data_IF_309770095575
#
_entry.id   IF_309770095575
#
_cell.length_a   1.000
_cell.length_b   1.000
_cell.length_c   1.000
_cell.angle_alpha   90.00
_cell.angle_beta   90.00
_cell.angle_gamma   90.00
#
_symmetry.space_group_name_H-M   'P 1'
#
loop_
_entity.id
_entity.type
_entity.pdbx_description
1 polymer ?
#
# COMPACT_ATOMS: atom_id res chain seq x y z
N UNK A 1 23.26 5.41 -2.63
CA UNK A 1 22.04 5.24 -2.89
C UNK A 1 21.61 4.27 -1.77
N UNK A 2 20.57 4.89 -0.86
CA UNK A 2 20.55 3.45 0.11
C UNK A 2 19.30 3.03 -0.14
N UNK A 3 18.86 1.71 0.43
CA UNK A 3 18.14 0.53 0.22
C UNK A 3 17.88 -0.13 1.39
N UNK A 4 16.77 -0.72 1.24
CA UNK A 4 16.04 -1.49 2.53
C UNK A 4 15.46 -2.54 1.91
N UNK A 5 15.84 -3.73 2.58
CA UNK A 5 15.58 -5.05 2.52
C UNK A 5 13.81 -5.16 3.40
N UNK A 6 13.05 -5.22 3.06
CA UNK A 6 11.39 -5.29 3.39
C UNK A 6 11.00 -7.01 3.25
N UNK A 7 10.38 -7.48 4.16
CA UNK A 7 9.28 -8.95 4.33
C UNK A 7 8.19 -7.97 3.72
N UNK A 8 7.66 -8.46 2.93
CA UNK A 8 6.30 -8.43 2.00
C UNK A 8 5.24 -8.98 2.84
N UNK A 9 4.24 -8.61 3.16
CA UNK A 9 3.09 -9.14 4.17
C UNK A 9 2.42 -9.44 2.82
N UNK A 10 2.52 -11.27 2.61
CA UNK A 10 1.79 -12.01 1.36
C UNK A 10 1.63 -13.64 2.27
N UNK A 11 0.66 -13.93 1.77
CA UNK A 11 0.39 -15.56 2.55
C UNK A 11 1.16 -16.52 1.65
N UNK A 12 1.92 -16.20 0.26
CA UNK A 12 2.42 -17.28 -0.42
C UNK A 12 3.68 -17.42 0.27
N UNK A 13 3.74 -18.81 0.33
CA UNK A 13 5.05 -19.20 1.39
C UNK A 13 6.25 -19.09 0.06
N UNK A 14 6.14 -19.15 -1.33
CA UNK A 14 7.46 -18.75 -2.65
C UNK A 14 7.69 -17.18 -2.65
N UNK A 15 7.34 -16.88 -1.54
CA UNK A 15 7.50 -14.86 -1.48
C UNK A 15 7.81 -15.09 0.07
N UNK A 16 8.14 -15.85 0.83
CA UNK A 16 7.95 -15.45 2.10
C UNK A 16 10.08 -15.62 2.48
N UNK A 17 10.19 -14.40 1.48
CA UNK A 17 12.12 -13.46 1.33
C UNK A 17 11.97 -11.97 1.16
N UNK A 18 13.08 -11.75 1.95
CA UNK A 18 13.20 -10.55 1.45
C UNK A 18 13.23 -9.84 0.29
N UNK A 19 12.93 -8.55 -0.17
CA UNK A 19 13.27 -8.05 -1.21
C UNK A 19 13.64 -6.43 -1.05
N UNK A 20 14.55 -6.16 -2.06
CA UNK A 20 15.28 -5.00 -2.15
C UNK A 20 15.04 -4.18 -2.74
N UNK A 21 14.36 -2.98 -1.70
CA UNK A 21 13.58 -1.43 -2.08
C UNK A 21 14.48 -0.10 -2.53
N UNK A 22 14.58 0.33 -2.96
CA UNK A 22 15.27 2.13 -2.84
C UNK A 22 14.58 2.43 -1.76
N UNK A 23 15.33 3.36 -0.71
CA UNK A 23 14.68 4.34 0.21
C UNK A 23 15.07 5.38 0.01
N UNK A 24 13.66 6.07 -0.55
CA UNK A 24 14.00 7.71 -0.81
C UNK A 24 14.49 8.60 -0.03
N UNK A 25 14.80 9.54 -0.10
CA UNK A 25 15.45 10.70 0.70
C UNK A 25 14.28 11.09 1.22
N UNK A 26 13.31 11.41 0.83
CA UNK A 26 11.92 12.00 1.64
C UNK A 26 11.56 11.12 2.90
N UNK A 27 12.08 9.37 2.60
CA UNK A 27 12.01 8.85 4.51
C UNK A 27 12.91 8.64 4.94
N UNK A 28 14.12 9.24 4.86
CA UNK A 28 15.14 9.40 5.85
C UNK A 28 14.71 8.86 7.10
N UNK A 29 13.66 9.21 7.97
CA UNK A 29 13.02 8.62 9.01
C UNK A 29 13.01 6.67 9.23
N UNK A 30 12.97 6.66 8.08
CA UNK A 30 12.73 5.09 8.23
C UNK A 30 13.88 4.00 8.13
N UNK A 31 13.76 2.99 9.63
CA UNK A 31 14.95 2.10 9.73
C UNK A 31 14.51 0.84 10.14
N UNK A 32 15.32 0.19 10.16
CA UNK A 32 15.14 -1.53 10.78
C UNK A 32 13.72 -1.25 12.05
N UNK A 33 12.80 -2.52 11.36
CA UNK A 33 10.88 -2.73 12.40
C UNK A 33 10.38 -1.59 11.99
N UNK A 34 10.71 -0.91 11.03
CA UNK A 34 9.27 0.48 10.21
C UNK A 34 8.59 -0.89 9.98
N UNK A 35 6.87 -0.55 9.21
CA UNK A 35 6.31 -0.87 8.13
C UNK A 35 6.24 0.15 7.23
N UNK A 36 6.09 -0.07 5.89
CA UNK A 36 6.52 0.51 5.09
C UNK A 36 5.53 0.10 3.71
N UNK A 37 4.77 0.55 2.54
CA UNK A 37 4.34 0.80 1.51
C UNK A 37 5.02 0.34 0.31
N UNK A 38 4.83 -0.93 0.07
CA UNK A 38 6.12 -1.15 -1.22
C UNK A 38 5.46 -1.74 -2.69
N UNK A 39 5.83 -1.16 -3.76
CA UNK A 39 5.22 -1.96 -4.85
C UNK A 39 5.33 -3.50 -5.10
N UNK A 40 4.61 -4.04 -5.41
CA UNK A 40 4.65 -5.86 -5.20
C UNK A 40 3.91 -5.96 -6.50
N UNK A 41 4.49 -6.50 -8.12
CA UNK A 41 3.65 -6.33 -9.20
C UNK A 41 3.09 -5.34 -9.78
N UNK A 42 1.92 -5.35 -9.81
CA UNK A 42 1.22 -4.17 -10.22
C UNK A 42 0.38 -3.77 -8.79
N UNK A 43 0.47 -4.25 -7.74
CA UNK A 43 -0.06 -3.69 -6.40
C UNK A 43 0.66 -2.70 -5.49
N UNK A 44 0.39 -2.67 -4.57
CA UNK A 44 0.55 -1.97 -3.20
C UNK A 44 0.63 -2.87 -2.00
N UNK A 45 1.82 -3.18 -1.51
CA UNK A 45 1.41 -3.89 -0.39
C UNK A 45 2.35 -3.44 0.63
N UNK A 46 1.73 -3.96 1.97
CA UNK A 46 2.74 -3.64 3.27
C UNK A 46 4.05 -4.54 3.70
N UNK A 47 4.99 -4.29 3.59
CA UNK A 47 6.06 -5.23 3.82
C UNK A 47 6.45 -4.69 5.65
N UNK A 48 7.97 -4.83 6.28
CA UNK A 48 8.50 -4.96 7.48
C UNK A 48 9.64 -4.14 7.01
N UNK A 49 10.41 -3.19 7.33
CA UNK A 49 12.00 -3.14 6.72
C UNK A 49 12.56 -4.36 7.95
N UNK A 50 13.84 -4.54 7.26
CA UNK A 50 14.33 -5.73 7.87
C UNK A 50 16.21 -5.45 8.13
N UNK A 51 16.01 -4.48 6.97
CA UNK A 51 17.75 -3.96 7.03
C UNK A 51 17.15 -2.57 6.40
N UNK A 52 18.40 -1.78 6.39
CA UNK A 52 18.63 -0.66 6.00
C UNK A 52 20.02 -0.21 5.64
N UNK A 53 20.61 -0.38 4.56
CA UNK A 53 22.12 -0.56 4.18
C UNK A 53 22.65 0.39 2.81
N UNK A 54 23.48 0.86 2.11
CA UNK A 54 23.90 0.87 1.31
C UNK A 54 23.78 -0.36 0.13
N UNK A 55 23.13 0.77 -1.36
CA UNK A 55 23.14 -0.35 -2.17
C UNK A 55 24.73 -0.85 -2.42
N UNK A 56 24.80 -2.58 -2.94
CA UNK A 56 26.01 -3.20 -3.05
C UNK A 56 25.24 -3.67 -4.72
N UNK A 57 26.01 -3.51 -6.17
CA UNK A 57 25.49 -3.67 -7.39
C UNK A 57 25.92 -5.28 -7.22
N UNK A 58 26.99 -6.20 -6.45
CA UNK A 58 27.44 -7.25 -6.34
C UNK A 58 26.42 -8.62 -5.96
N UNK A 59 25.78 -7.44 -4.79
CA UNK A 59 24.33 -8.46 -3.82
C UNK A 59 22.87 -8.25 -4.39
N UNK A 60 23.03 -6.59 -4.84
CA UNK A 60 21.25 -6.54 -5.05
C UNK A 60 21.17 -6.27 -7.04
N UNK A 61 22.22 -6.96 -7.80
CA UNK A 61 21.92 -7.07 -9.17
C UNK A 61 22.14 -6.03 -10.09
N UNK A 62 21.99 -5.91 -10.83
CA UNK A 62 21.99 -5.05 -11.98
C UNK A 62 20.27 -4.50 -12.33
N UNK A 63 19.20 -5.14 -11.54
CA UNK A 63 18.05 -4.61 -11.80
C UNK A 63 17.56 -3.74 -10.88
N UNK A 64 16.60 -2.86 -12.18
CA UNK A 64 16.03 -1.62 -11.82
C UNK A 64 15.11 -2.14 -10.26
N UNK A 65 15.82 -1.43 -9.36
CA UNK A 65 15.05 -1.54 -8.12
C UNK A 65 14.10 -0.55 -8.22
N UNK A 66 12.68 -1.02 -7.34
CA UNK A 66 11.86 0.18 -6.95
C UNK A 66 11.86 0.84 -5.91
N UNK A 67 11.13 2.19 -5.69
CA UNK A 67 11.45 2.78 -4.66
C UNK A 67 10.32 2.39 -3.43
N UNK A 68 10.66 2.69 -2.11
CA UNK A 68 9.13 2.64 -1.29
C UNK A 68 8.66 3.40 -1.65
N UNK A 69 7.50 3.66 -1.31
CA UNK A 69 6.12 3.90 -1.32
C UNK A 69 5.48 5.60 -0.10
N UNK A 70 5.88 4.61 1.01
CA UNK A 70 5.50 5.57 2.12
C UNK A 70 6.01 4.70 3.25
N UNK A 71 6.28 5.55 3.88
CA UNK A 71 5.63 4.78 5.57
C UNK A 71 4.28 4.71 6.12
N UNK A 72 4.48 3.68 6.54
CA UNK A 72 2.86 2.99 7.02
C UNK A 72 2.52 3.78 8.66
N UNK A 73 3.45 3.73 9.37
CA UNK A 73 3.49 4.48 10.64
C UNK A 73 4.56 5.45 10.89
N UNK A 74 4.81 6.50 12.47
CA UNK A 74 5.30 7.55 12.37
C UNK A 74 6.53 6.78 13.30
N UNK A 75 6.40 5.75 13.80
CA UNK A 75 7.69 4.55 14.55
C UNK A 75 8.24 3.55 14.07
N UNK A 76 9.02 2.78 14.31
CA UNK A 76 9.56 1.55 14.20
C UNK A 76 8.13 0.51 15.06
N UNK A 77 7.86 -0.36 14.72
CA UNK A 77 7.04 -1.03 15.34
C UNK A 77 7.84 -2.51 16.31
N UNK A 78 8.73 -2.86 15.62
CA UNK A 78 10.17 -3.80 15.99
C UNK A 78 11.75 -3.73 15.85
N UNK A 79 12.22 -3.99 17.10
CA UNK A 79 13.10 -4.25 17.53
C UNK A 79 13.81 -4.92 16.80
N UNK A 80 14.71 -5.05 16.76
CA UNK A 80 16.20 -5.57 16.02
C UNK A 80 15.98 -7.45 16.90
N UNK A 81 16.18 -7.18 17.69
CA UNK A 81 15.35 -8.70 18.84
C UNK A 81 14.27 -8.93 18.16
N UNK A 82 13.41 -8.61 18.34
CA UNK A 82 11.79 -8.78 17.67
C UNK A 82 11.78 -9.22 16.27
N UNK A 83 12.23 -8.65 15.12
CA UNK A 83 12.95 -9.01 14.15
C UNK A 83 13.74 -10.46 13.61
N UNK A 84 14.45 -10.73 14.54
CA UNK A 84 15.52 -12.06 14.73
C UNK A 84 14.69 -13.24 15.32
N UNK A 85 13.95 -12.71 17.02
CA UNK A 85 12.93 -13.86 17.03
C UNK A 85 11.99 -13.99 16.22
N UNK A 86 11.03 -13.19 15.46
CA UNK A 86 9.97 -13.21 14.68
C UNK A 86 10.88 -14.38 12.82
N UNK A 87 11.76 -14.13 12.77
CA UNK A 87 12.70 -15.09 11.86
C UNK A 87 13.09 -16.55 12.54
N UNK A 88 13.51 -16.50 13.60
CA UNK A 88 13.52 -17.92 14.12
C UNK A 88 12.67 -18.68 14.61
N UNK A 89 11.27 -17.73 14.42
CA UNK A 89 10.00 -18.76 15.16
C UNK A 89 9.24 -18.89 13.65
N UNK A 90 9.43 -18.37 12.30
CA UNK A 90 9.35 -18.34 11.34
C UNK A 90 9.54 -19.82 10.94
N UNK A 91 11.05 -19.63 10.72
CA UNK A 91 11.67 -21.26 10.63
C UNK A 91 11.37 -22.26 11.52
N UNK A 92 11.06 -22.51 12.69
CA UNK A 92 10.53 -23.42 13.68
C UNK A 92 8.90 -23.40 13.34
N UNK A 93 8.25 -22.74 12.93
CA UNK A 93 6.86 -22.99 12.44
C UNK A 93 6.40 -23.33 11.14
N UNK A 94 7.74 -23.27 9.91
CA UNK A 94 7.52 -23.11 8.90
C UNK A 94 6.68 -22.43 7.65
N UNK A 95 6.35 -21.46 8.53
CA UNK A 95 5.69 -19.75 7.91
C UNK A 95 6.53 -18.82 7.60
N UNK A 96 5.97 -17.70 7.12
CA UNK A 96 6.48 -16.49 6.79
C UNK A 96 7.38 -15.50 8.06
N UNK A 97 8.19 -14.96 8.32
CA UNK A 97 8.46 -13.97 9.38
C UNK A 97 7.45 -12.99 9.22
N UNK A 98 6.72 -12.57 8.24
CA UNK A 98 5.89 -11.36 8.34
C UNK A 98 4.55 -11.70 9.03
N UNK A 99 4.09 -13.02 8.81
CA UNK A 99 3.00 -13.83 9.54
C UNK A 99 3.71 -13.79 10.73
N UNK A 100 4.32 -14.16 11.36
CA UNK A 100 5.21 -14.02 12.59
C UNK A 100 4.90 -12.30 13.03
N UNK A 101 5.46 -11.83 12.56
CA UNK A 101 5.25 -9.98 12.83
C UNK A 101 4.15 -9.52 13.13
N UNK A 102 3.11 -10.24 12.53
CA UNK A 102 1.58 -9.58 12.19
C UNK A 102 1.02 -10.03 13.98
N UNK A 103 1.24 -11.10 14.34
CA UNK A 103 0.84 -11.63 15.45
C UNK A 103 1.00 -10.97 16.62
N UNK A 104 2.85 -10.26 16.62
CA UNK A 104 3.43 -9.31 17.58
C UNK A 104 2.56 -8.20 17.74
N UNK A 105 1.95 -7.84 16.56
CA UNK A 105 1.00 -6.99 16.52
C UNK A 105 -0.20 -6.55 17.63
N UNK A 106 -0.16 -5.95 18.54
CA UNK A 106 -1.53 -5.50 19.09
C UNK A 106 -2.79 -4.99 18.00
N UNK A 107 -3.83 -5.91 18.91
CA UNK A 107 -4.77 -5.87 17.88
C UNK A 107 -4.84 -5.76 16.24
N UNK A 108 -5.66 -5.65 15.81
CA UNK A 108 -6.28 -5.31 14.12
C UNK A 108 -5.78 -4.20 13.38
N UNK A 109 -4.20 -4.62 13.38
CA UNK A 109 -3.44 -3.39 12.92
C UNK A 109 -3.42 -3.63 11.61
N UNK A 110 -3.96 -4.50 10.97
CA UNK A 110 -4.25 -4.66 9.28
C UNK A 110 -4.86 -3.24 8.73
N UNK A 111 -4.19 -2.40 8.25
CA UNK A 111 -4.40 -1.34 7.36
C UNK A 111 -5.05 -1.81 6.07
N UNK A 112 -6.13 -1.47 6.14
CA UNK A 112 -7.04 -1.83 5.13
C UNK A 112 -6.19 -0.82 3.40
N UNK A 113 -5.49 -1.17 2.68
CA UNK A 113 -4.78 -0.72 1.85
C UNK A 113 -6.38 -0.67 0.72
N UNK A 114 -7.15 0.43 0.12
CA UNK A 114 -7.55 0.25 -0.98
C UNK A 114 -7.94 1.31 -1.72
N UNK A 115 -8.11 1.10 -3.05
CA UNK A 115 -7.99 1.72 -4.54
C UNK A 115 -9.22 2.81 -4.18
N UNK A 116 -8.87 4.28 -4.11
CA UNK A 116 -9.86 5.16 -4.51
C UNK A 116 -9.48 6.33 -5.72
N UNK A 117 -10.58 6.34 -6.59
CA UNK A 117 -10.26 7.14 -7.71
C UNK A 117 -10.64 8.70 -7.53
N UNK A 118 -9.59 9.93 -8.05
CA UNK A 118 -9.88 10.73 -7.60
C UNK A 118 -9.72 11.66 -9.30
N UNK A 119 -9.96 12.80 -9.61
CA UNK A 119 -10.13 13.33 -10.62
C UNK A 119 -8.92 13.81 -10.94
N UNK A 120 -7.75 13.87 -11.49
CA UNK A 120 -6.68 14.27 -12.20
C UNK A 120 -6.38 16.17 -12.05
N UNK A 121 -5.87 16.32 -11.17
CA UNK A 121 -5.46 17.72 -10.91
C UNK A 121 -5.60 18.77 -12.57
N UNK A 122 -4.91 17.68 -13.51
CA UNK A 122 -4.26 18.60 -14.39
C UNK A 122 -4.94 18.10 -15.84
N UNK A 123 -6.62 17.55 -15.22
CA UNK A 123 -7.39 16.51 -16.30
C UNK A 123 -8.37 17.91 -17.40
N UNK A 124 -8.46 17.16 -18.37
CA UNK A 124 -8.80 17.91 -19.69
C UNK A 124 -9.93 18.36 -19.61
N UNK A 125 -11.11 19.29 -18.95
CA UNK A 125 -12.57 19.18 -18.83
C UNK A 125 -13.49 19.26 -19.97
N UNK A 126 -12.33 19.70 -20.70
CA UNK A 126 -13.23 19.57 -22.49
C UNK A 126 -13.07 18.58 -23.30
N UNK A 127 -12.25 17.85 -22.37
CA UNK A 127 -12.01 16.24 -22.89
C UNK A 127 -13.28 15.08 -23.88
N UNK A 128 -13.36 14.72 -25.00
CA UNK A 128 -14.63 14.22 -25.95
C UNK A 128 -15.03 13.42 -25.07
N UNK A 129 -14.44 12.35 -23.99
CA UNK A 129 -15.34 11.23 -23.63
C UNK A 129 -16.10 11.69 -22.28
N UNK A 130 -15.61 13.21 -22.28
CA UNK A 130 -16.83 13.39 -21.12
C UNK A 130 -18.39 13.97 -21.34
N UNK A 131 -18.44 14.00 -22.90
CA UNK A 131 -19.40 13.14 -23.90
C UNK A 131 -20.50 12.32 -23.60
N UNK A 132 -19.28 11.64 -22.78
CA UNK A 132 -20.47 10.33 -22.81
C UNK A 132 -20.85 10.54 -21.33
N UNK A 133 -22.20 9.98 -21.08
CA UNK A 133 -23.32 10.26 -19.78
C UNK A 133 -22.06 9.23 -18.47
N UNK A 134 -21.82 8.73 -18.84
CA UNK A 134 -21.52 7.63 -17.62
C UNK A 134 -20.14 8.27 -16.92
N UNK A 135 -19.21 8.65 -18.32
CA UNK A 135 -18.10 9.52 -17.93
C UNK A 135 -17.90 10.78 -16.97
N UNK A 136 -18.96 11.63 -17.62
CA UNK A 136 -19.21 12.39 -16.95
C UNK A 136 -19.71 12.79 -15.83
N UNK A 137 -20.42 11.58 -15.81
CA UNK A 137 -21.57 11.79 -13.91
C UNK A 137 -20.11 11.33 -13.27
N UNK A 138 -18.88 10.27 -13.28
CA UNK A 138 -18.26 9.66 -12.56
C UNK A 138 -17.36 10.98 -12.56
N UNK A 139 -16.86 11.90 -13.27
CA UNK A 139 -15.81 12.79 -13.31
C UNK A 139 -16.36 13.93 -12.20
N UNK A 140 -17.95 14.40 -12.78
CA UNK A 140 -18.07 15.87 -11.99
C UNK A 140 -18.30 15.01 -10.84
N UNK A 141 -18.78 13.71 -10.18
CA UNK A 141 -18.82 13.67 -8.84
C UNK A 141 -17.65 13.31 -8.17
N UNK A 142 -16.36 12.71 -8.92
CA UNK A 142 -14.65 12.59 -8.30
C UNK A 142 -14.65 14.36 -8.18
N UNK A 143 -14.92 15.13 -9.01
CA UNK A 143 -14.51 16.35 -8.90
C UNK A 143 -15.06 17.37 -7.62
N UNK A 144 -16.20 17.17 -7.29
CA UNK A 144 -17.33 17.82 -5.81
C UNK A 144 -17.01 17.14 -4.70
N UNK A 145 -16.95 15.28 -4.62
CA UNK A 145 -16.22 15.00 -3.45
C UNK A 145 -15.14 14.50 -3.18
N UNK A 146 -14.05 14.74 -4.54
CA UNK A 146 -12.58 14.04 -4.09
C UNK A 146 -12.51 12.77 -4.55
N UNK A 147 -11.26 12.32 -3.93
CA UNK A 147 -11.15 10.53 -4.00
C UNK A 147 -12.04 9.88 -3.44
N UNK A 148 -12.57 9.07 -4.32
CA UNK A 148 -13.79 8.04 -3.78
C UNK A 148 -13.34 6.58 -4.31
N UNK A 149 -13.41 5.36 -3.20
CA UNK A 149 -13.51 4.12 -3.47
C UNK A 149 -14.51 3.31 -4.54
N UNK A 150 -14.38 2.42 -5.23
CA UNK A 150 -15.35 1.62 -5.55
C UNK A 150 -16.90 1.22 -4.90
N UNK A 151 -16.71 1.06 -3.58
CA UNK A 151 -17.68 0.94 -2.88
C UNK A 151 -18.09 2.38 -2.12
N UNK A 152 -17.57 3.38 -1.87
CA UNK A 152 -18.48 4.77 -2.03
C UNK A 152 -18.81 5.28 -3.70
N UNK A 153 -18.21 5.09 -4.69
CA UNK A 153 -19.25 5.55 -5.99
C UNK A 153 -20.41 4.79 -6.37
N UNK A 154 -20.16 3.13 -5.79
CA UNK A 154 -21.27 2.68 -6.26
C UNK A 154 -22.70 2.85 -5.02
N UNK A 155 -22.37 3.48 -4.03
CA UNK A 155 -23.45 3.72 -2.90
C UNK A 155 -24.20 5.45 -3.74
N UNK A 156 -22.86 5.77 -4.70
CA UNK A 156 -24.30 7.30 -4.96
C UNK A 156 -24.36 7.31 -6.60
N UNK A 157 -23.93 6.30 -7.29
CA UNK A 157 -24.65 6.03 -8.64
C UNK A 157 -24.80 4.40 -8.98
N UNK A 158 -25.38 4.03 -9.83
CA UNK A 158 -25.94 2.49 -10.76
C UNK A 158 -24.25 2.17 -10.88
N UNK A 159 -24.38 0.53 -10.43
CA UNK A 159 -22.79 0.26 -10.53
C UNK A 159 -22.54 0.22 -11.87
N UNK A 160 -23.60 -0.02 -13.03
CA UNK A 160 -23.03 0.19 -14.77
C UNK A 160 -22.72 1.26 -14.91
N UNK A 161 -23.00 2.13 -14.37
CA UNK A 161 -22.09 3.76 -14.70
C UNK A 161 -21.09 4.11 -13.95
N UNK A 162 -21.10 3.61 -12.79
CA UNK A 162 -19.56 3.59 -11.84
C UNK A 162 -18.33 2.88 -12.92
N UNK A 163 -18.66 1.45 -12.95
CA UNK A 163 -17.95 0.30 -13.53
C UNK A 163 -17.13 1.37 -15.40
N UNK A 164 -18.04 1.39 -16.13
CA UNK A 164 -17.82 1.61 -17.65
C UNK A 164 -17.34 3.28 -17.56
N UNK A 165 -17.72 4.21 -16.37
CA UNK A 165 -17.04 5.69 -16.29
C UNK A 165 -16.19 5.58 -15.59
N UNK A 166 -15.08 4.89 -14.68
CA UNK A 166 -14.19 4.70 -14.24
C UNK A 166 -12.98 4.27 -15.33
N UNK A 167 -13.12 2.90 -16.14
CA UNK A 167 -12.83 2.24 -16.85
C UNK A 167 -12.39 3.55 -17.70
N UNK A 168 -13.65 4.25 -18.44
CA UNK A 168 -12.85 5.13 -19.48
C UNK A 168 -12.03 6.31 -18.96
N UNK A 169 -12.58 7.03 -18.07
CA UNK A 169 -11.60 8.31 -17.21
C UNK A 169 -10.31 7.39 -16.98
N UNK A 170 -9.94 6.17 -16.58
CA UNK A 170 -8.56 5.72 -16.27
C UNK A 170 -7.97 5.48 -17.26
N UNK A 171 -8.22 5.31 -18.93
CA UNK A 171 -7.82 5.38 -20.07
C UNK A 171 -7.26 6.13 -20.87
N UNK A 172 -7.96 7.57 -20.34
CA UNK A 172 -7.67 8.82 -20.75
C UNK A 172 -6.78 9.65 -19.78
N UNK A 173 -6.29 9.33 -18.55
CA UNK A 173 -5.89 9.90 -17.87
C UNK A 173 -6.57 11.19 -16.98
N UNK A 174 -8.17 11.01 -16.84
CA UNK A 174 -8.77 12.14 -16.51
C UNK A 174 -9.13 11.74 -14.82
N UNK A 175 -9.03 10.41 -14.54
CA UNK A 175 -9.16 9.97 -12.76
C UNK A 175 -7.51 9.46 -13.15
N UNK A 176 -7.13 9.81 -11.75
CA UNK A 176 -5.94 8.44 -11.15
C UNK A 176 -6.42 7.35 -9.84
N UNK A 177 -6.02 6.57 -10.42
CA UNK A 177 -6.02 5.20 -9.00
C UNK A 177 -4.71 5.49 -7.84
N UNK A 178 -5.59 6.05 -7.03
CA UNK A 178 -4.61 6.15 -5.40
C UNK A 178 -5.36 5.34 -4.52
N UNK A 179 -4.39 4.92 -3.49
CA UNK A 179 -4.79 4.31 -2.30
C UNK A 179 -5.10 4.99 -0.87
N UNK A 180 -5.98 4.36 -0.23
CA UNK A 180 -5.87 5.31 1.02
C UNK A 180 -5.62 3.85 2.16
N UNK A 181 -5.40 4.35 3.00
CA UNK A 181 -5.06 3.54 4.51
C UNK A 181 -6.27 4.08 5.09
N UNK A 182 -7.37 2.96 5.66
CA UNK A 182 -8.07 2.78 6.55
C UNK A 182 -7.46 2.36 7.82
N UNK A 183 -7.41 3.01 8.62
CA UNK A 183 -6.86 2.73 9.96
C UNK A 183 -8.22 2.08 10.61
N UNK A 184 -8.38 0.68 11.02
CA UNK A 184 -9.57 0.44 11.78
C UNK A 184 -8.81 0.58 13.16
N UNK A 185 -8.63 1.65 13.80
CA UNK A 185 -9.05 2.05 15.33
C UNK A 185 -10.36 1.62 16.03
N UNK A 186 -11.09 0.54 16.03
CA UNK A 186 -11.83 -0.41 17.06
C UNK A 186 -10.90 -1.25 17.52
N UNK A 187 -10.32 -0.69 18.98
CA UNK A 187 -9.83 -1.06 20.35
C UNK A 187 -11.26 -1.06 21.08
N UNK A 188 -11.89 -2.24 20.45
CA UNK A 188 -13.04 -2.69 22.00
C UNK A 188 -12.21 -2.75 22.66
N UNK A 189 -12.24 -1.72 24.06
CA UNK A 189 -12.14 -1.87 25.14
C UNK A 189 -13.05 -2.66 26.08
N UNK A 190 -13.09 -3.96 26.14
CA UNK A 190 -13.61 -4.58 27.37
C UNK A 190 -13.64 -4.16 28.57
N UNK A 191 -14.60 -3.53 29.33
CA UNK A 191 -14.38 -3.18 30.90
C UNK A 191 -14.85 -4.26 31.11
N UNK A 192 -13.46 -5.09 32.17
CA UNK A 192 -13.61 -6.12 33.24
C UNK A 192 -14.08 -5.47 34.31
N UNK A 193 -15.56 -5.91 35.08
CA UNK A 193 -15.48 -5.48 36.34
C UNK A 193 -15.16 -6.61 37.00
#
# INVERSE_FOLDING_TARGET
>A
MTVADVYINTPVKSLAQEFTYILPETLTQVDVGWRVFVPFGRVRKEGFVTCVRTYDAARDGQHALKEIIDAVDEEAWFSRELLAAAQELADFYLCSAAEIMRLFMPGKSGLRIFPVYAAAEDADTAHPILTDAQARAVFSHLRETGGQSMAELHRAMPAAAVEGGVEKLLRYDLVRKEYRADKRDKARYEKFY
#
